data_IF_320005892521
#
_entry.id   IF_320005892521
#
_cell.length_a   1.000
_cell.length_b   1.000
_cell.length_c   1.000
_cell.angle_alpha   90.00
_cell.angle_beta   90.00
_cell.angle_gamma   90.00
#
_symmetry.space_group_name_H-M   'P 1'
#
loop_
_entity.id
_entity.type
_entity.pdbx_description
1 polymer ?
#
# COMPACT_ATOMS: atom_id res chain seq x y z
N UNK A 1 -3.60 16.67 -34.11
CA UNK A 1 -3.11 17.28 -32.67
C UNK A 1 -3.55 15.60 -32.48
N UNK A 2 -2.62 14.81 -31.52
CA UNK A 2 -2.26 14.05 -30.38
C UNK A 2 -3.09 14.01 -29.28
N UNK A 3 -4.26 13.64 -29.20
CA UNK A 3 -4.62 13.47 -27.51
C UNK A 3 -3.75 13.27 -26.47
N UNK A 4 -3.08 13.63 -25.55
CA UNK A 4 -2.66 13.55 -24.91
C UNK A 4 -3.44 12.59 -23.65
N UNK A 5 -3.05 11.21 -23.79
CA UNK A 5 -3.89 10.30 -22.86
C UNK A 5 -3.27 10.54 -21.54
N UNK A 6 -4.15 11.27 -20.67
CA UNK A 6 -4.07 11.61 -19.04
C UNK A 6 -3.46 10.19 -18.17
N UNK A 7 -2.82 10.21 -17.17
CA UNK A 7 -2.55 8.95 -16.82
C UNK A 7 -3.67 8.36 -16.16
N UNK A 8 -3.75 7.31 -15.97
CA UNK A 8 -4.37 6.04 -15.33
C UNK A 8 -4.28 6.39 -13.87
N UNK A 9 -4.94 6.24 -12.80
CA UNK A 9 -5.13 6.37 -11.51
C UNK A 9 -4.65 5.37 -10.92
N UNK A 10 -4.10 4.96 -10.22
CA UNK A 10 -3.22 3.86 -9.22
C UNK A 10 -3.28 4.02 -7.51
N UNK A 11 -3.74 3.28 -6.97
CA UNK A 11 -3.89 3.13 -5.57
C UNK A 11 -3.68 2.15 -5.38
N UNK A 12 -1.88 2.12 -4.58
CA UNK A 12 -1.62 1.30 -3.83
C UNK A 12 -1.23 1.25 -2.43
N UNK A 13 -2.16 0.28 -1.57
CA UNK A 13 -2.03 0.01 -0.12
C UNK A 13 -1.40 -0.84 -0.08
N UNK A 14 -0.29 -0.83 0.84
CA UNK A 14 0.85 -1.94 0.94
C UNK A 14 1.42 -1.75 2.16
N UNK A 15 1.50 -2.80 3.52
CA UNK A 15 1.81 -2.92 4.52
C UNK A 15 2.95 -3.10 5.08
N UNK A 16 3.61 -3.44 6.27
CA UNK A 16 5.33 -3.55 6.27
C UNK A 16 5.43 -5.08 6.64
N UNK A 17 6.34 -5.83 6.02
CA UNK A 17 7.41 -5.08 5.76
C UNK A 17 8.38 -6.02 4.73
N UNK A 18 7.80 -5.85 3.60
CA UNK A 18 8.76 -6.51 1.91
C UNK A 18 8.95 -5.44 0.77
N UNK A 19 9.17 -4.30 1.37
CA UNK A 19 9.26 -2.91 0.26
C UNK A 19 9.95 -2.60 -0.81
N UNK A 20 11.09 -3.38 -0.56
CA UNK A 20 12.22 -3.77 -2.34
C UNK A 20 11.41 -4.35 -2.83
N UNK A 21 11.21 -5.78 -2.10
CA UNK A 21 10.79 -6.92 -3.51
C UNK A 21 9.62 -6.34 -4.26
N UNK A 22 8.41 -5.64 -3.59
CA UNK A 22 7.10 -5.07 -4.19
C UNK A 22 7.77 -4.07 -4.90
N UNK A 23 8.72 -3.78 -4.71
CA UNK A 23 8.65 -2.27 -6.13
C UNK A 23 9.91 -2.84 -6.93
N UNK A 24 10.72 -3.87 -6.55
CA UNK A 24 11.69 -3.96 -7.60
C UNK A 24 11.78 -5.15 -8.46
N UNK A 25 10.73 -5.99 -7.73
CA UNK A 25 10.08 -7.23 -8.41
C UNK A 25 11.59 -8.33 -8.09
N UNK A 26 12.46 -7.88 -7.38
CA UNK A 26 13.99 -8.91 -7.01
C UNK A 26 13.73 -9.60 -5.48
N UNK A 27 14.46 -10.63 -5.58
CA UNK A 27 14.47 -11.19 -4.03
C UNK A 27 15.59 -10.85 -3.60
N UNK A 28 15.42 -9.97 -2.35
CA UNK A 28 16.29 -9.17 -1.20
C UNK A 28 17.23 -9.78 -1.07
N UNK A 29 18.65 -9.70 -1.27
CA UNK A 29 19.36 -10.20 -0.73
C UNK A 29 19.71 -10.12 0.96
N UNK A 30 20.62 -10.65 1.54
CA UNK A 30 20.79 -10.66 3.01
C UNK A 30 21.33 -9.26 3.21
N UNK A 31 22.30 -8.34 2.29
CA UNK A 31 23.16 -7.73 2.55
C UNK A 31 21.91 -6.61 2.47
N UNK A 32 20.82 -6.73 1.30
CA UNK A 32 20.03 -5.93 1.16
C UNK A 32 18.87 -5.01 2.44
N UNK A 33 18.41 -6.23 3.31
CA UNK A 33 17.49 -6.25 4.23
C UNK A 33 18.79 -5.68 5.60
N UNK A 34 20.46 -5.86 5.47
CA UNK A 34 21.00 -5.02 6.86
C UNK A 34 21.33 -3.79 6.08
N UNK A 35 21.30 -3.61 5.09
CA UNK A 35 21.38 -1.69 4.44
C UNK A 35 19.90 -0.85 4.08
N UNK A 36 18.79 -1.49 4.35
CA UNK A 36 17.52 -1.17 4.50
C UNK A 36 17.52 -0.35 6.16
N UNK A 37 17.98 -1.28 6.97
CA UNK A 37 18.27 -0.52 8.12
C UNK A 37 19.12 0.09 8.23
N UNK A 38 19.73 0.42 7.50
CA UNK A 38 20.86 1.66 7.65
C UNK A 38 20.40 3.20 6.67
N UNK A 39 19.47 2.71 5.68
CA UNK A 39 18.62 4.07 4.90
C UNK A 39 19.33 4.81 3.94
N UNK A 40 20.71 4.06 3.48
CA UNK A 40 20.64 4.74 1.64
C UNK A 40 19.79 4.64 0.62
N UNK A 41 19.47 5.55 -0.30
CA UNK A 41 17.96 5.47 -1.02
C UNK A 41 18.60 4.19 -1.80
N UNK A 42 17.34 4.11 -2.06
CA UNK A 42 17.34 2.73 -3.48
C UNK A 42 17.95 3.32 -4.52
N UNK A 43 18.44 2.42 -5.44
CA UNK A 43 19.65 3.08 -5.98
C UNK A 43 18.92 1.87 -7.90
N UNK A 44 18.60 0.99 -7.37
CA UNK A 44 18.14 0.12 -7.89
C UNK A 44 16.75 0.83 -9.14
N UNK A 45 16.54 0.23 -10.36
CA UNK A 45 15.30 0.40 -10.69
C UNK A 45 14.12 -0.62 -10.47
N UNK A 46 12.75 0.23 -10.39
CA UNK A 46 11.92 0.04 -9.16
C UNK A 46 10.60 1.01 -10.02
N UNK A 47 9.43 0.40 -9.57
CA UNK A 47 8.27 0.69 -10.12
C UNK A 47 7.92 2.05 -9.31
N UNK A 48 8.41 2.87 -8.15
CA UNK A 48 7.93 4.32 -8.48
C UNK A 48 9.30 5.17 -9.24
N UNK A 49 10.31 4.91 -8.94
CA UNK A 49 11.62 5.36 -10.41
C UNK A 49 10.55 5.33 -11.54
N UNK A 50 10.11 4.36 -12.15
CA UNK A 50 9.55 4.07 -13.08
C UNK A 50 8.74 5.38 -13.53
N UNK A 51 7.78 5.04 -12.34
CA UNK A 51 6.15 6.24 -12.61
C UNK A 51 6.78 7.36 -12.74
N UNK A 52 8.07 8.09 -11.50
CA UNK A 52 8.74 9.42 -11.18
C UNK A 52 8.94 9.62 -13.01
N UNK A 53 9.80 8.93 -13.45
CA UNK A 53 10.43 8.95 -14.87
C UNK A 53 9.28 9.41 -15.91
N UNK A 54 8.32 8.67 -16.00
CA UNK A 54 6.85 8.69 -16.51
C UNK A 54 6.39 10.06 -16.19
N UNK A 55 6.51 10.78 -15.39
CA UNK A 55 6.23 12.03 -14.90
C UNK A 55 4.61 11.87 -14.23
N UNK A 56 4.82 10.67 -13.56
CA UNK A 56 3.80 10.52 -12.62
C UNK A 56 3.86 11.76 -11.37
N UNK A 57 2.88 11.70 -10.91
CA UNK A 57 2.78 12.70 -9.69
C UNK A 57 2.19 11.58 -8.61
N UNK A 58 3.07 11.21 -7.84
CA UNK A 58 3.16 10.20 -6.40
C UNK A 58 2.92 11.03 -5.09
N UNK A 59 1.89 10.70 -4.51
CA UNK A 59 1.48 11.00 -3.55
C UNK A 59 1.77 9.70 -2.27
N UNK A 60 2.29 9.87 -1.14
CA UNK A 60 3.10 8.66 0.04
C UNK A 60 2.43 9.50 1.54
N UNK A 61 1.44 8.23 1.93
CA UNK A 61 1.57 8.39 3.42
C UNK A 61 1.66 6.97 4.35
N UNK A 62 2.57 7.47 5.25
CA UNK A 62 2.90 5.58 5.95
C UNK A 62 4.39 5.99 6.57
N UNK A 63 5.05 4.82 6.61
CA UNK A 63 6.13 4.69 7.15
C UNK A 63 7.89 5.46 6.30
N UNK A 64 7.92 6.10 7.14
CA UNK A 64 9.24 7.07 6.97
C UNK A 64 10.38 6.54 6.45
N UNK A 65 10.75 5.42 6.13
CA UNK A 65 11.65 4.43 5.69
C UNK A 65 11.18 4.89 3.99
N UNK A 66 9.77 4.48 3.60
CA UNK A 66 9.75 5.00 2.04
C UNK A 66 9.99 6.42 1.99
N UNK A 67 10.24 7.06 2.54
CA UNK A 67 10.65 8.53 2.17
C UNK A 67 12.52 8.69 2.27
N UNK A 68 13.33 7.75 2.86
CA UNK A 68 14.28 7.33 2.57
C UNK A 68 14.77 6.55 1.76
N UNK A 69 13.97 5.85 1.13
CA UNK A 69 14.05 5.22 -0.02
C UNK A 69 14.04 5.37 -1.34
N UNK A 70 13.21 6.49 -1.74
CA UNK A 70 12.67 6.95 -2.54
C UNK A 70 12.44 8.61 -2.71
N UNK A 71 13.66 8.99 -2.48
CA UNK A 71 13.98 10.96 -2.13
C UNK A 71 13.56 11.21 -3.17
N UNK A 72 12.71 12.17 -3.04
CA UNK A 72 12.40 13.49 -4.10
C UNK A 72 11.45 13.10 -5.23
N UNK A 73 11.25 11.57 -5.24
CA UNK A 73 9.94 10.73 -5.94
C UNK A 73 8.91 11.34 -5.75
N UNK A 74 8.54 11.12 -4.89
CA UNK A 74 6.96 11.81 -4.14
C UNK A 74 6.62 13.32 -4.28
N UNK A 75 5.46 13.57 -5.21
CA UNK A 75 5.32 15.32 -4.80
C UNK A 75 4.92 15.87 -3.36
N UNK A 76 4.28 14.91 -2.99
CA UNK A 76 3.88 15.06 -1.45
C UNK A 76 4.02 13.93 -0.61
N UNK A 77 4.26 14.06 0.68
CA UNK A 77 4.78 13.12 1.11
C UNK A 77 3.98 13.45 3.10
N UNK A 78 4.12 12.57 3.99
CA UNK A 78 4.09 12.23 5.16
C UNK A 78 4.68 11.41 5.58
N UNK A 79 5.66 11.68 6.67
CA UNK A 79 6.54 10.18 7.28
C UNK A 79 6.15 9.96 8.53
N UNK A 80 5.64 8.83 8.84
CA UNK A 80 5.17 7.77 10.40
C UNK A 80 6.89 7.52 10.65
N UNK A 81 7.06 7.70 12.20
CA UNK A 81 7.95 7.08 12.29
C UNK A 81 7.39 5.64 13.23
N UNK A 82 7.49 4.58 12.86
CA UNK A 82 7.45 3.26 13.23
C UNK A 82 7.99 2.33 14.28
N UNK A 83 8.60 3.33 14.60
CA UNK A 83 10.29 2.31 16.29
C UNK A 83 9.26 2.41 17.35
N UNK A 84 8.11 2.96 17.09
CA UNK A 84 7.26 2.95 19.14
C UNK A 84 5.94 1.68 18.66
N UNK A 85 6.67 0.95 18.39
CA UNK A 85 5.57 -0.73 18.32
C UNK A 85 4.48 -0.79 19.02
N UNK A 86 4.32 -0.06 20.48
CA UNK A 86 3.31 0.15 21.25
C UNK A 86 1.98 1.04 20.42
N UNK A 87 2.50 2.16 19.91
CA UNK A 87 1.69 2.51 19.49
C UNK A 87 0.96 2.26 18.01
N UNK A 88 -0.41 1.70 17.86
CA UNK A 88 -1.12 0.92 16.89
C UNK A 88 -2.41 1.98 16.34
N UNK A 89 -2.30 3.42 16.68
CA UNK A 89 -3.59 3.69 16.61
C UNK A 89 -2.89 5.10 15.84
N UNK A 90 -2.32 5.53 16.47
CA UNK A 90 -1.92 6.73 15.79
C UNK A 90 -1.04 7.22 14.57
N UNK A 91 -0.20 5.77 14.36
CA UNK A 91 0.64 5.69 13.29
C UNK A 91 -0.70 5.43 11.86
N UNK A 92 -2.04 4.70 12.36
CA UNK A 92 -3.03 4.89 11.33
C UNK A 92 -3.61 6.30 10.87
N UNK A 93 -3.89 6.88 12.24
CA UNK A 93 -4.65 8.15 12.17
C UNK A 93 -3.76 8.82 11.03
N UNK A 94 -2.20 9.11 11.55
CA UNK A 94 -0.93 10.04 10.32
C UNK A 94 -1.45 9.46 9.07
N UNK A 95 -1.71 8.14 8.50
CA UNK A 95 -2.07 8.13 6.99
C UNK A 95 -3.44 8.76 6.94
N UNK A 96 -4.22 8.33 7.41
CA UNK A 96 -5.85 8.29 7.36
C UNK A 96 -6.02 9.73 7.44
N UNK A 97 -5.49 10.63 8.01
CA UNK A 97 -6.22 11.94 8.37
C UNK A 97 -6.24 12.92 6.88
N UNK A 98 -5.08 12.39 5.72
CA UNK A 98 -4.84 13.03 4.62
C UNK A 98 -5.65 12.63 3.83
N UNK A 99 -6.39 11.20 3.86
CA UNK A 99 -6.96 10.76 3.02
C UNK A 99 -8.29 11.35 2.31
N UNK A 100 -8.85 12.09 2.69
CA UNK A 100 -10.24 12.76 2.81
C UNK A 100 -10.10 14.28 1.79
N UNK A 101 -8.81 14.70 1.91
CA UNK A 101 -8.13 15.60 0.99
C UNK A 101 -8.03 15.46 0.06
N UNK A 102 -6.78 13.93 0.11
CA UNK A 102 -6.09 13.74 -1.45
C UNK A 102 -7.64 13.24 -1.93
N UNK A 103 -8.37 11.97 -1.87
CA UNK A 103 -9.51 11.88 -2.54
C UNK A 103 -10.31 12.65 -3.39
N UNK A 104 -10.30 14.00 -2.67
CA UNK A 104 -10.95 14.88 -3.45
C UNK A 104 -10.65 15.74 -4.57
N UNK A 105 -8.97 15.65 -4.35
CA UNK A 105 -8.13 16.09 -5.39
C UNK A 105 -8.18 15.19 -6.63
N UNK A 106 -7.52 16.32 -8.14
CA UNK A 106 -6.89 15.88 -9.08
C UNK A 106 -6.04 16.04 -9.65
N UNK A 107 -5.18 15.85 -8.74
CA UNK A 107 -3.49 16.81 -8.56
C UNK A 107 -2.49 15.69 -8.69
N UNK A 108 -2.91 14.60 -8.11
CA UNK A 108 -2.07 13.36 -8.19
C UNK A 108 -2.15 12.22 -9.11
N UNK A 109 -1.77 10.98 -9.62
CA UNK A 109 -1.71 10.03 -10.47
C UNK A 109 -1.66 8.84 -9.72
N UNK A 110 -1.03 8.38 -8.73
CA UNK A 110 -0.50 7.53 -7.74
C UNK A 110 -0.44 8.14 -6.03
N UNK A 111 -1.63 7.31 -5.68
CA UNK A 111 -1.53 7.53 -4.65
C UNK A 111 -1.41 6.32 -3.42
N UNK A 112 0.02 6.40 -2.36
CA UNK A 112 0.21 5.36 -1.68
C UNK A 112 -0.01 5.15 -0.05
N UNK A 113 -0.66 4.42 0.42
CA UNK A 113 -0.71 4.31 1.67
C UNK A 113 -0.86 3.30 2.63
N UNK A 114 0.18 3.17 3.57
CA UNK A 114 1.45 2.35 4.33
C UNK A 114 1.11 2.43 5.67
N UNK A 115 -0.30 1.20 5.92
CA UNK A 115 -0.58 1.04 7.33
C UNK A 115 0.62 0.80 8.17
N UNK A 116 0.47 0.55 9.29
CA UNK A 116 1.29 0.26 10.44
C UNK A 116 0.82 -0.78 11.67
N UNK A 117 -0.29 -0.18 11.95
CA UNK A 117 -1.18 -0.48 13.40
C UNK A 117 -1.47 -1.87 13.28
N UNK A 118 -1.76 -3.03 12.03
CA UNK A 118 -2.25 -4.08 12.48
C UNK A 118 -0.86 -4.84 12.78
N UNK A 119 0.31 -4.34 11.82
CA UNK A 119 1.20 -4.98 12.38
C UNK A 119 1.85 -5.02 13.48
N UNK A 120 2.01 -3.82 14.27
CA UNK A 120 2.25 -3.56 15.61
C UNK A 120 1.02 -4.26 16.68
N UNK A 121 0.23 -4.53 16.23
CA UNK A 121 -0.56 -5.10 17.02
C UNK A 121 -0.35 -6.52 17.08
N UNK A 122 0.17 -7.31 15.87
CA UNK A 122 0.84 -8.65 16.16
C UNK A 122 2.21 -8.80 16.66
N UNK A 123 2.96 -7.72 16.79
CA UNK A 123 4.23 -7.75 17.46
C UNK A 123 3.92 -8.14 19.05
N UNK A 124 2.65 -7.15 19.20
CA UNK A 124 2.53 -6.71 20.91
C UNK A 124 1.92 -8.32 21.55
N UNK A 125 0.96 -8.17 20.98
CA UNK A 125 0.00 -9.46 21.36
C UNK A 125 -0.22 -10.66 20.49
N UNK A 126 0.42 -11.02 19.25
CA UNK A 126 0.32 -11.91 18.72
C UNK A 126 -0.89 -11.97 17.70
N UNK A 127 -1.08 -12.55 16.57
CA UNK A 127 -1.65 -12.95 15.16
C UNK A 127 -3.09 -13.44 16.26
N UNK A 128 -3.31 -13.92 17.01
CA UNK A 128 -5.01 -14.11 17.85
C UNK A 128 -5.70 -13.15 18.82
N UNK A 129 -5.19 -12.04 18.78
CA UNK A 129 -5.31 -10.59 19.73
C UNK A 129 -6.83 -10.40 19.35
N UNK A 130 -7.59 -9.94 20.51
CA UNK A 130 -8.91 -9.41 20.18
C UNK A 130 -8.56 -7.87 19.62
N UNK A 131 -7.80 -7.06 19.12
CA UNK A 131 -7.67 -6.29 18.76
C UNK A 131 -7.54 -6.40 17.14
N UNK A 132 -7.22 -7.61 16.68
CA UNK A 132 -6.72 -7.56 15.31
C UNK A 132 -8.38 -7.25 14.39
N UNK A 133 -9.47 -8.23 15.25
CA UNK A 133 -10.65 -7.89 14.67
C UNK A 133 -10.79 -6.86 14.13
N UNK A 134 -11.17 -5.39 15.21
CA UNK A 134 -11.40 -4.02 15.45
C UNK A 134 -10.09 -3.64 14.49
N UNK A 135 -9.32 -3.75 14.49
CA UNK A 135 -7.97 -3.18 13.49
C UNK A 135 -8.31 -3.48 12.24
N UNK A 136 -8.63 -5.11 11.53
CA UNK A 136 -8.91 -5.27 10.26
C UNK A 136 -10.44 -4.39 9.75
N UNK A 137 -11.26 -4.14 10.57
CA UNK A 137 -12.67 -3.85 10.39
C UNK A 137 -12.15 -2.26 10.00
N UNK A 138 -11.21 -1.33 10.75
CA UNK A 138 -10.90 -0.18 10.78
C UNK A 138 -10.12 0.19 9.39
N UNK A 139 -9.38 -1.30 8.69
CA UNK A 139 -8.71 -1.18 7.35
C UNK A 139 -9.87 -1.27 6.35
N UNK A 140 -10.95 -2.42 6.36
CA UNK A 140 -12.03 -2.61 5.76
C UNK A 140 -12.75 -1.03 5.51
N UNK A 141 -13.05 -0.39 6.27
CA UNK A 141 -13.88 1.17 6.27
C UNK A 141 -13.04 1.98 5.55
N UNK A 142 -11.72 2.05 5.58
CA UNK A 142 -10.78 2.95 4.80
C UNK A 142 -11.06 2.17 3.42
N UNK A 143 -11.07 1.40 3.36
CA UNK A 143 -11.18 0.46 1.61
C UNK A 143 -12.68 0.61 1.22
N UNK A 144 -13.04 1.07 1.63
CA UNK A 144 -14.45 1.21 1.32
C UNK A 144 -14.73 2.75 1.01
N UNK A 145 -14.45 3.61 1.90
CA UNK A 145 -14.12 4.93 1.84
C UNK A 145 -13.42 5.37 0.04
N UNK A 146 -11.98 4.43 0.44
CA UNK A 146 -11.55 4.45 -1.33
C UNK A 146 -12.02 3.66 -2.49
N UNK A 147 -13.12 3.18 -2.18
CA UNK A 147 -13.34 2.62 -3.65
C UNK A 147 -14.73 3.79 -3.77
N UNK A 148 -15.27 3.78 -2.99
CA UNK A 148 -16.72 4.72 -3.44
C UNK A 148 -16.32 6.23 -3.59
N UNK A 149 -15.09 6.69 -2.92
CA UNK A 149 -14.42 7.51 -3.67
C UNK A 149 -14.22 7.52 -5.09
N UNK A 150 -13.66 6.50 -5.74
CA UNK A 150 -13.33 5.86 -6.85
C UNK A 150 -14.29 5.78 -7.39
N UNK A 151 -14.95 5.34 -7.47
CA UNK A 151 -16.76 4.70 -7.97
C UNK A 151 -17.11 6.49 -8.44
N UNK A 152 -17.04 7.21 -7.56
CA UNK A 152 -17.90 8.69 -7.70
C UNK A 152 -17.06 9.18 -8.56
N UNK A 153 -15.59 9.51 -8.94
CA UNK A 153 -14.51 10.11 -10.13
C UNK A 153 -15.03 9.62 -11.16
N UNK A 154 -14.71 7.99 -11.01
CA UNK A 154 -15.37 7.75 -12.77
C UNK A 154 -16.81 7.60 -13.04
N UNK A 155 -17.42 8.11 -12.18
CA UNK A 155 -19.39 8.45 -12.79
C UNK A 155 -19.21 9.37 -13.25
N UNK A 156 -18.33 10.28 -12.64
CA UNK A 156 -18.10 12.28 -13.06
C UNK A 156 -16.94 11.96 -14.70
N UNK A 157 -16.94 10.77 -14.71
CA UNK A 157 -15.96 11.10 -16.14
C UNK A 157 -14.59 10.65 -16.02
N UNK A 158 -13.83 10.56 -14.62
CA UNK A 158 -12.57 10.43 -14.44
C UNK A 158 -12.18 9.26 -14.96
N UNK A 159 -10.79 9.10 -15.48
CA UNK A 159 -10.41 8.11 -15.73
C UNK A 159 -10.28 6.82 -15.57
N UNK A 160 -10.35 5.53 -15.93
CA UNK A 160 -10.25 4.23 -15.35
C UNK A 160 -8.96 4.10 -13.87
N UNK A 161 -9.34 3.73 -12.66
CA UNK A 161 -8.83 3.20 -11.66
C UNK A 161 -8.19 2.22 -11.69
N UNK A 162 -6.87 1.78 -10.70
CA UNK A 162 -6.89 0.31 -10.26
C UNK A 162 -6.09 0.73 -8.96
N UNK A 163 -6.97 0.11 -8.42
CA UNK A 163 -6.97 -0.29 -6.61
C UNK A 163 -6.23 -1.71 -6.33
N UNK A 164 -5.13 -1.22 -6.01
CA UNK A 164 -4.54 -2.60 -5.40
C UNK A 164 -4.13 -2.29 -3.86
N UNK A 165 -4.68 -3.31 -3.06
CA UNK A 165 -4.19 -3.51 -1.76
C UNK A 165 -4.06 -5.27 -1.49
N UNK A 166 -2.55 -4.67 -0.58
CA UNK A 166 -1.81 -5.84 -0.45
C UNK A 166 -1.13 -6.05 0.79
N UNK A 167 -1.12 -7.14 1.87
CA UNK A 167 -0.10 -7.55 2.58
C UNK A 167 1.43 -7.73 1.74
N UNK A 168 2.41 -7.47 2.49
CA UNK A 168 3.84 -7.97 2.11
C UNK A 168 4.19 -8.50 2.95
N UNK A 169 4.09 -9.17 4.38
CA UNK A 169 3.95 -10.35 5.09
C UNK A 169 2.59 -10.55 5.43
N UNK A 170 2.82 -11.81 6.24
CA UNK A 170 1.86 -12.20 7.30
C UNK A 170 2.50 -12.42 8.48
N UNK A 171 2.49 -13.34 9.31
CA UNK A 171 2.58 -13.23 10.86
C UNK A 171 3.02 -14.60 11.99
N UNK A 172 3.77 -15.01 12.15
CA UNK A 172 3.95 -16.47 12.92
C UNK A 172 2.91 -16.18 13.77
N UNK A 173 2.60 -17.18 14.58
CA UNK A 173 1.98 -17.56 16.16
C UNK A 173 2.48 -16.68 16.87
N UNK A 174 3.93 -16.45 17.31
CA UNK A 174 4.40 -15.28 17.85
C UNK A 174 4.35 -14.04 17.80
N UNK A 175 3.68 -13.88 16.71
CA UNK A 175 3.88 -12.39 16.18
C UNK A 175 5.18 -11.48 16.12
N UNK A 176 6.09 -12.63 15.15
CA UNK A 176 7.28 -11.99 14.50
C UNK A 176 7.26 -12.24 13.05
N UNK A 177 7.46 -11.67 12.32
CA UNK A 177 7.50 -12.04 10.95
C UNK A 177 8.98 -12.10 10.16
N UNK A 178 9.29 -12.37 8.91
CA UNK A 178 10.78 -12.23 8.52
C UNK A 178 11.27 -13.59 8.60
N UNK A 179 10.59 -14.96 8.55
CA UNK A 179 11.01 -16.10 8.69
C UNK A 179 10.38 -16.62 7.24
N UNK A 180 9.97 -18.02 7.28
CA UNK A 180 9.28 -19.11 5.71
C UNK A 180 8.29 -19.48 6.34
N UNK A 181 7.32 -19.62 7.36
CA UNK A 181 6.51 -20.20 7.71
C UNK A 181 4.89 -19.40 6.97
N UNK A 182 4.25 -20.44 6.68
CA UNK A 182 2.75 -20.43 5.49
C UNK A 182 2.34 -18.89 6.48
N UNK A 183 2.14 -18.74 7.08
CA UNK A 183 1.35 -17.92 8.10
C UNK A 183 2.45 -16.15 7.70
N UNK A 184 3.16 -16.56 7.76
CA UNK A 184 4.65 -15.58 7.19
C UNK A 184 4.54 -14.91 5.86
N UNK A 185 4.36 -15.80 4.63
CA UNK A 185 4.47 -15.74 3.48
C UNK A 185 3.29 -15.45 2.49
N UNK A 186 2.37 -16.10 3.19
CA UNK A 186 0.71 -16.10 2.66
C UNK A 186 0.34 -14.54 2.97
N UNK A 187 0.09 -13.54 2.36
CA UNK A 187 -0.59 -12.11 2.07
C UNK A 187 -1.50 -12.05 1.08
N UNK A 188 -2.87 -11.55 1.55
CA UNK A 188 -3.66 -10.98 0.48
C UNK A 188 -3.22 -10.06 -0.66
N UNK A 189 -3.65 -10.40 -1.57
CA UNK A 189 -3.39 -9.50 -3.14
C UNK A 189 -4.87 -9.26 -3.60
N UNK A 190 -5.37 -8.29 -3.67
CA UNK A 190 -6.88 -7.98 -3.93
C UNK A 190 -6.41 -6.93 -5.28
N UNK A 191 -6.75 -6.75 -6.62
CA UNK A 191 -6.96 -6.05 -7.75
C UNK A 191 -8.64 -5.46 -7.64
N UNK A 192 -8.48 -4.13 -7.74
CA UNK A 192 -9.79 -3.74 -8.11
C UNK A 192 -9.68 -2.70 -9.27
N UNK A 193 -10.76 -3.05 -10.24
CA UNK A 193 -10.94 -1.70 -11.84
C UNK A 193 -11.96 -2.43 -12.25
N UNK A 194 -12.47 -0.98 -12.85
CA UNK A 194 -13.41 -1.38 -14.14
C UNK A 194 -13.08 -2.09 -15.50
N UNK A 195 -11.71 -1.55 -15.40
CA UNK A 195 -11.32 -2.26 -16.80
C UNK A 195 -11.10 -4.21 -16.40
N UNK A 196 -11.68 -4.71 -15.32
CA UNK A 196 -11.82 -6.18 -15.27
C UNK A 196 -13.06 -6.73 -15.42
N UNK A 197 -13.09 -7.35 -16.86
CA UNK A 197 -14.56 -8.04 -16.80
C UNK A 197 -14.64 -8.73 -15.62
N UNK A 198 -15.81 -8.72 -15.27
CA UNK A 198 -16.61 -10.24 -14.70
C UNK A 198 -16.20 -11.21 -15.15
N UNK A 199 -15.89 -12.21 -14.98
CA UNK A 199 -15.95 -13.58 -15.71
C UNK A 199 -17.71 -13.75 -15.82
N UNK A 200 -18.06 -13.62 -16.49
CA UNK A 200 -19.99 -14.80 -17.05
C UNK A 200 -20.11 -16.06 -16.46
N UNK A 201 -20.78 -16.30 -15.10
CA UNK A 201 -20.76 -17.36 -14.73
C UNK A 201 -21.67 -18.00 -15.53
N UNK A 202 -21.37 -18.64 -16.71
CA UNK A 202 -21.94 -20.06 -17.07
C UNK A 202 -22.11 -20.89 -16.35
N UNK A 203 -23.33 -21.11 -15.75
CA UNK A 203 -23.70 -22.17 -15.01
C UNK A 203 -23.93 -23.69 -15.73
N UNK A 204 -23.07 -24.55 -15.14
CA UNK A 204 -23.01 -25.73 -15.29
C UNK A 204 -24.86 -25.89 -15.44
N UNK A 205 -25.53 -27.11 -16.45
CA UNK A 205 -26.41 -27.21 -16.46
C UNK A 205 -26.21 -28.73 -16.47
N UNK A 206 -26.31 -29.15 -15.26
CA UNK A 206 -26.67 -30.18 -14.86
C UNK A 206 -28.26 -30.66 -14.28
#
# INVERSE_FOLDING_TARGET
MGAKRRPQRTLLKIHNVVRQALTTGSIPGFIDVVMNLNSPALVEDNLIWQAKAAGKRIVFYGDDTWVRLFPKHFMEYDGTTSFFVSDYTEVDNNVTRHLDSTLKRDDWDILILHYLGLDHIGHISGPHSSLIQPKLLEMDDILKKIHGALISKEAEGSLPYLLVLCGDHGMSETGSHGGSSEQEINTPLVLISPAFKRKEFVGDHY
#
